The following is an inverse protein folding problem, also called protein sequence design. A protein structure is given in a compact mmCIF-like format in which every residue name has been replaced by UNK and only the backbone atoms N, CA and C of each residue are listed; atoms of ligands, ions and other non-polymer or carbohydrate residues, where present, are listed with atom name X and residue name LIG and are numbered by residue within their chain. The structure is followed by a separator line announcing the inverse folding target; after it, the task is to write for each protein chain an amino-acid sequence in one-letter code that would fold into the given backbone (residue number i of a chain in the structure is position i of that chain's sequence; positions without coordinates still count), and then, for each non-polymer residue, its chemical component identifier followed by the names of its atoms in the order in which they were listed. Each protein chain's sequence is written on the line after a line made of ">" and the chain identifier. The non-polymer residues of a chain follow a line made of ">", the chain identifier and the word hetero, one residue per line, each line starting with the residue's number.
data_IF_710819468363
#
_entry.id   IF_710819468363
#
_cell.length_a   1.000
_cell.length_b   1.000
_cell.length_c   1.000
_cell.angle_alpha   90.00
_cell.angle_beta   90.00
_cell.angle_gamma   90.00
#
_symmetry.space_group_name_H-M   'P 1'
#
loop_
_entity.id
_entity.type
_entity.pdbx_description
1 polymer ?
#
# COMPACT_ATOMS: atom_id res chain seq x y z
N UNK A 1 -31.06 -14.67 -54.11
CA UNK A 1 -31.31 -15.30 -53.05
C UNK A 1 -31.52 -14.59 -51.54
N UNK A 2 -32.00 -15.08 -50.87
CA UNK A 2 -33.02 -14.15 -49.93
C UNK A 2 -32.04 -13.74 -49.05
N UNK A 3 -32.53 -11.81 -48.17
CA UNK A 3 -32.32 -11.47 -46.82
C UNK A 3 -33.19 -11.95 -45.77
N UNK A 4 -32.62 -12.34 -45.18
CA UNK A 4 -32.89 -12.34 -43.35
C UNK A 4 -32.44 -11.46 -42.39
N UNK A 5 -33.97 -10.15 -41.88
CA UNK A 5 -33.92 -9.91 -41.05
C UNK A 5 -33.95 -10.20 -40.13
N UNK A 6 -33.05 -9.98 -38.72
CA UNK A 6 -33.32 -10.52 -37.24
C UNK A 6 -33.23 -9.21 -36.90
N UNK A 7 -34.19 -8.58 -36.95
CA UNK A 7 -34.89 -7.54 -35.84
C UNK A 7 -35.01 -7.78 -34.21
N UNK A 8 -34.21 -7.42 -33.41
CA UNK A 8 -34.67 -8.07 -31.88
C UNK A 8 -34.85 -6.84 -30.75
N UNK A 9 -36.04 -6.08 -31.05
CA UNK A 9 -36.79 -4.82 -30.08
C UNK A 9 -36.41 -5.55 -28.52
N UNK A 10 -36.51 -4.42 -27.22
CA UNK A 10 -37.70 -4.54 -26.48
C UNK A 10 -36.14 -4.90 -25.02
N UNK A 11 -36.16 -4.57 -23.98
CA UNK A 11 -37.16 -3.26 -23.19
C UNK A 11 -36.19 -2.57 -22.60
N UNK A 12 -36.68 -1.24 -22.47
CA UNK A 12 -36.33 -0.23 -21.90
C UNK A 12 -37.42 -0.56 -20.35
N UNK A 13 -36.66 -0.84 -19.30
CA UNK A 13 -37.47 -0.52 -18.35
C UNK A 13 -36.83 0.11 -17.06
N UNK A 14 -37.29 1.57 -17.30
CA UNK A 14 -37.38 2.64 -16.69
C UNK A 14 -38.21 2.46 -15.07
N UNK A 15 -37.17 2.50 -14.28
CA UNK A 15 -37.57 2.62 -12.96
C UNK A 15 -37.20 4.13 -12.10
N UNK A 16 -37.95 5.12 -12.62
CA UNK A 16 -38.14 6.40 -12.07
C UNK A 16 -38.73 6.16 -10.33
N UNK A 17 -37.65 6.15 -9.30
CA UNK A 17 -38.21 6.34 -8.00
C UNK A 17 -37.59 7.55 -7.36
N UNK A 18 -38.43 8.54 -8.06
CA UNK A 18 -38.16 9.65 -7.19
C UNK A 18 -38.71 9.60 -5.82
N UNK A 19 -37.92 9.93 -4.71
CA UNK A 19 -37.90 10.39 -3.01
C UNK A 19 -37.34 11.68 -2.95
N UNK A 20 -38.57 12.46 -2.55
CA UNK A 20 -37.99 13.86 -2.65
C UNK A 20 -36.62 14.00 -1.07
N UNK A 21 -36.39 15.47 -0.81
CA UNK A 21 -35.49 15.20 0.07
C UNK A 21 -36.23 16.00 1.85
N UNK A 22 -35.62 15.18 2.52
CA UNK A 22 -36.12 15.63 3.97
C UNK A 22 -34.63 16.71 4.10
N UNK A 23 -35.08 17.68 4.57
CA UNK A 23 -34.02 18.87 4.92
C UNK A 23 -34.17 18.45 6.55
N UNK A 24 -32.95 17.99 7.25
CA UNK A 24 -32.86 18.10 8.86
C UNK A 24 -32.19 19.06 9.57
N UNK A 25 -32.06 20.27 9.83
CA UNK A 25 -30.86 20.96 10.02
C UNK A 25 -31.17 20.45 11.27
N UNK A 26 -29.88 20.81 12.50
CA UNK A 26 -29.41 21.57 13.05
C UNK A 26 -28.27 20.43 14.30
N UNK A 27 -27.31 21.08 14.07
CA UNK A 27 -26.04 21.29 15.00
C UNK A 27 -26.36 20.19 16.23
N UNK A 28 -24.99 19.51 16.27
CA UNK A 28 -24.08 19.12 17.71
C UNK A 28 -22.77 18.93 17.03
N UNK A 29 -21.74 20.88 16.86
CA UNK A 29 -20.16 20.02 17.47
C UNK A 29 -20.03 19.93 18.45
N UNK A 30 -19.87 18.84 18.93
CA UNK A 30 -19.14 18.73 20.42
C UNK A 30 -17.94 17.68 19.78
N UNK A 31 -16.79 18.62 20.25
CA UNK A 31 -15.34 18.60 20.08
C UNK A 31 -15.16 17.91 21.46
N UNK A 32 -14.87 15.83 21.29
CA UNK A 32 -14.43 15.54 22.82
C UNK A 32 -12.62 15.80 23.14
N UNK A 33 -12.72 16.87 23.55
CA UNK A 33 -11.84 17.29 24.85
C UNK A 33 -11.09 16.06 25.45
N UNK A 34 -10.23 15.43 25.18
CA UNK A 34 -9.27 14.99 25.68
C UNK A 34 -8.67 15.50 26.70
N UNK A 35 -9.49 14.49 27.82
CA UNK A 35 -8.44 15.50 29.15
C UNK A 35 -7.45 14.27 28.90
N UNK A 36 -6.45 14.62 28.89
CA UNK A 36 -5.38 13.89 29.83
C UNK A 36 -5.31 13.84 30.53
N UNK A 37 -5.46 12.24 31.43
CA UNK A 37 -5.39 12.11 32.91
C UNK A 37 -3.87 12.89 33.45
N UNK A 38 -3.54 13.40 34.44
CA UNK A 38 -2.15 14.50 35.03
C UNK A 38 -2.33 12.66 35.57
N UNK A 39 -1.14 12.23 35.06
CA UNK A 39 -0.52 11.08 36.35
C UNK A 39 0.29 11.85 36.95
N UNK A 40 0.53 11.87 38.00
CA UNK A 40 1.05 12.99 39.19
C UNK A 40 2.27 11.40 39.16
N UNK A 41 3.45 11.72 39.10
CA UNK A 41 4.28 10.61 38.99
C UNK A 41 5.02 11.31 40.29
N UNK A 42 5.12 10.70 41.45
CA UNK A 42 5.81 10.61 42.87
C UNK A 42 7.50 10.68 42.25
N UNK A 43 8.15 11.32 42.85
CA UNK A 43 9.71 11.69 42.22
C UNK A 43 10.05 10.10 43.61
N UNK A 44 10.20 9.34 43.17
CA UNK A 44 11.26 8.37 43.91
C UNK A 44 13.11 8.42 43.61
N UNK A 45 13.42 9.14 44.66
CA UNK A 45 14.86 9.34 44.13
C UNK A 45 15.48 7.98 44.43
N UNK A 46 15.78 7.65 43.68
CA UNK A 46 17.03 5.81 42.93
C UNK A 46 18.09 6.26 42.53
N UNK A 47 19.13 5.99 43.36
CA UNK A 47 20.21 6.14 42.91
C UNK A 47 20.79 4.90 41.98
N UNK A 48 21.35 5.08 40.58
CA UNK A 48 21.32 4.47 39.48
C UNK A 48 22.97 4.71 39.30
N UNK A 49 23.84 3.82 39.44
CA UNK A 49 25.11 3.47 39.22
C UNK A 49 25.44 3.28 37.96
N UNK A 50 26.56 3.89 37.50
CA UNK A 50 27.02 3.87 35.83
C UNK A 50 27.17 2.40 35.01
N UNK A 51 26.85 2.89 33.97
CA UNK A 51 27.68 1.94 33.16
C UNK A 51 27.32 0.78 32.61
N UNK A 52 26.54 0.58 30.74
CA UNK A 52 27.02 0.72 29.84
C UNK A 52 26.35 1.20 28.69
N UNK A 53 27.17 2.35 28.15
CA UNK A 53 26.78 2.94 26.78
C UNK A 53 27.16 2.31 25.87
N UNK A 54 26.22 1.22 25.79
CA UNK A 54 25.69 1.06 23.96
C UNK A 54 25.78 2.43 23.47
N UNK A 55 26.45 2.99 23.15
CA UNK A 55 26.29 4.09 22.09
C UNK A 55 25.66 3.45 20.52
N UNK A 56 25.03 2.74 20.33
CA UNK A 56 23.53 2.59 19.01
C UNK A 56 23.70 4.28 18.39
N UNK A 57 24.67 3.93 17.59
CA UNK A 57 24.39 4.99 16.91
C UNK A 57 23.00 5.46 15.43
N UNK A 58 22.40 6.33 15.84
CA UNK A 58 21.08 6.50 15.64
C UNK A 58 20.98 7.21 14.35
N UNK A 59 21.25 6.20 13.07
CA UNK A 59 20.69 7.18 11.85
C UNK A 59 19.91 7.38 11.70
N UNK A 60 20.06 9.01 10.97
CA UNK A 60 19.33 9.73 10.84
C UNK A 60 18.92 9.39 9.29
N UNK A 61 17.50 8.75 8.94
CA UNK A 61 16.89 8.56 8.42
C UNK A 61 16.32 9.35 7.44
N UNK A 62 16.37 10.33 6.36
CA UNK A 62 15.90 11.69 5.74
C UNK A 62 14.54 10.78 5.00
N UNK A 63 13.13 11.04 5.73
CA UNK A 63 12.06 10.63 5.10
C UNK A 63 11.71 11.55 3.92
N UNK A 64 11.44 11.36 2.71
CA UNK A 64 10.72 12.22 2.25
C UNK A 64 9.44 12.08 2.48
N UNK A 65 9.09 13.94 2.37
CA UNK A 65 7.60 14.16 2.52
C UNK A 65 7.06 13.61 0.80
N UNK A 66 6.44 12.64 0.67
CA UNK A 66 5.58 12.27 -0.74
C UNK A 66 4.33 12.88 -1.00
N UNK A 67 4.21 12.84 -2.23
CA UNK A 67 2.65 13.66 -2.41
C UNK A 67 2.05 12.54 -3.82
N UNK A 68 0.55 12.38 -3.67
CA UNK A 68 -0.48 12.01 -4.54
C UNK A 68 0.64 12.53 -6.00
N UNK A 69 1.17 13.52 -6.36
CA UNK A 69 1.95 13.46 -7.71
C UNK A 69 3.49 12.89 -8.34
N UNK A 70 4.06 12.51 -7.08
CA UNK A 70 4.65 11.62 -7.31
C UNK A 70 4.36 10.10 -7.66
N UNK A 71 3.12 9.54 -7.33
CA UNK A 71 3.24 8.80 -7.83
C UNK A 71 2.15 8.99 -9.41
N UNK A 72 1.54 10.06 -9.99
CA UNK A 72 1.41 9.81 -11.28
C UNK A 72 2.31 9.64 -12.35
N UNK A 73 1.75 8.63 -12.79
CA UNK A 73 2.25 7.56 -14.40
C UNK A 73 3.50 6.70 -13.70
N UNK A 74 3.83 6.44 -12.33
CA UNK A 74 4.80 5.61 -11.75
C UNK A 74 4.65 4.02 -12.23
N UNK A 75 6.04 3.36 -12.61
CA UNK A 75 5.16 1.74 -13.09
C UNK A 75 5.92 1.19 -11.59
N UNK A 76 5.54 0.03 -11.28
CA UNK A 76 5.79 -0.77 -10.01
C UNK A 76 5.55 -2.31 -10.37
N UNK A 77 6.79 -2.82 -10.13
CA UNK A 77 6.93 -4.39 -10.02
C UNK A 77 5.78 -4.86 -8.70
N UNK A 78 5.56 -5.47 -8.69
CA UNK A 78 4.26 -6.31 -7.24
C UNK A 78 4.65 -7.59 -7.35
N UNK A 79 5.29 -8.45 -6.68
CA UNK A 79 5.00 -9.43 -5.42
C UNK A 79 4.32 -9.74 -4.62
N UNK A 80 3.51 -10.77 -4.86
CA UNK A 80 2.67 -11.05 -3.91
C UNK A 80 2.69 -12.65 -3.74
N UNK A 81 2.68 -12.79 -2.24
CA UNK A 81 2.48 -14.09 -1.35
C UNK A 81 0.81 -14.22 -0.96
N UNK A 82 -0.09 -14.89 -1.29
CA UNK A 82 -1.40 -15.27 -0.89
C UNK A 82 -1.08 -16.42 0.12
N UNK A 83 -2.11 -16.53 1.45
CA UNK A 83 -2.00 -17.13 2.19
C UNK A 83 -2.19 -18.31 1.90
N UNK A 84 -1.58 -19.65 2.19
CA UNK A 84 -1.35 -20.86 2.01
C UNK A 84 -0.46 -21.09 0.64
N UNK A 85 -0.02 -19.81 -0.13
CA UNK A 85 0.88 -20.21 -1.16
C UNK A 85 2.47 -20.53 -0.44
N UNK A 86 3.22 -21.15 -1.87
CA UNK A 86 4.52 -21.47 -1.70
C UNK A 86 5.33 -20.41 -2.72
N UNK A 87 4.38 -19.85 -3.20
CA UNK A 87 4.93 -19.50 -4.64
C UNK A 87 4.42 -17.49 -4.42
N UNK A 88 5.22 -16.76 -4.98
CA UNK A 88 4.72 -15.45 -5.16
C UNK A 88 4.58 -15.33 -6.69
N UNK A 89 3.65 -14.63 -6.65
CA UNK A 89 2.83 -14.36 -7.87
C UNK A 89 3.56 -12.82 -8.40
N UNK A 90 4.23 -12.70 -9.24
CA UNK A 90 4.57 -11.33 -9.72
C UNK A 90 3.86 -10.70 -11.29
N UNK A 91 3.96 -9.28 -10.92
CA UNK A 91 2.98 -8.54 -11.95
C UNK A 91 3.66 -6.92 -11.88
N UNK A 92 2.87 -6.12 -12.70
CA UNK A 92 3.26 -4.86 -12.69
C UNK A 92 2.18 -4.02 -12.79
N UNK A 93 1.82 -3.02 -12.26
CA UNK A 93 0.99 -2.06 -11.78
C UNK A 93 1.85 -0.26 -12.20
N UNK A 94 0.43 0.30 -12.93
CA UNK A 94 0.65 1.67 -13.31
C UNK A 94 -0.33 2.27 -12.70
N UNK A 95 0.19 3.52 -11.72
CA UNK A 95 -0.58 4.57 -11.13
C UNK A 95 -0.92 5.62 -12.21
N UNK A 96 -2.35 5.67 -12.63
CA UNK A 96 -2.79 6.56 -13.90
C UNK A 96 -3.41 7.35 -13.60
N UNK A 97 -3.55 8.42 -13.96
CA UNK A 97 -4.89 9.46 -13.58
C UNK A 97 -5.72 9.86 -15.44
N UNK A 98 -7.08 9.39 -15.34
CA UNK A 98 -8.06 9.35 -15.85
C UNK A 98 -9.41 10.12 -15.87
N UNK A 99 -9.85 10.99 -16.86
CA UNK A 99 -10.66 11.53 -16.50
C UNK A 99 -10.95 12.19 -14.96
N UNK A 100 -9.78 12.74 -14.25
CA UNK A 100 -9.40 13.37 -13.11
C UNK A 100 -9.92 11.62 -12.19
N UNK A 101 -9.83 10.48 -12.46
CA UNK A 101 -9.84 9.66 -11.19
C UNK A 101 -8.52 8.88 -11.56
N UNK A 102 -8.37 8.73 -10.33
CA UNK A 102 -6.84 7.73 -9.83
C UNK A 102 -7.02 6.20 -9.94
N UNK A 103 -6.48 5.62 -11.68
CA UNK A 103 -6.72 4.14 -11.91
C UNK A 103 -5.46 3.64 -11.45
N UNK A 104 -5.49 2.76 -11.65
CA UNK A 104 -4.17 1.35 -11.28
C UNK A 104 -4.74 0.52 -12.53
N UNK A 105 -3.72 0.18 -13.04
CA UNK A 105 -3.39 -0.75 -14.81
C UNK A 105 -2.86 -1.63 -14.41
N UNK A 106 -3.11 -2.60 -14.49
CA UNK A 106 -1.98 -4.10 -13.82
C UNK A 106 -1.65 -4.83 -14.79
N UNK A 107 -0.49 -5.57 -14.87
CA UNK A 107 -0.17 -5.86 -16.20
C UNK A 107 -1.00 -7.45 -16.92
N UNK A 108 -1.91 -7.39 -16.16
CA UNK A 108 -3.28 -9.13 -16.62
C UNK A 108 -4.12 -8.09 -17.42
N UNK A 109 -3.63 -6.44 -17.94
CA UNK A 109 -4.91 -5.79 -18.31
C UNK A 109 -5.94 -5.29 -17.58
N UNK A 110 -6.05 -6.36 -16.19
CA UNK A 110 -7.16 -5.40 -15.09
C UNK A 110 -6.79 -4.20 -14.69
N UNK A 111 -8.33 -3.62 -14.43
CA UNK A 111 -7.77 -2.03 -14.17
C UNK A 111 -8.24 -2.00 -12.13
N UNK A 112 -7.62 -0.81 -11.53
CA UNK A 112 -8.94 -0.13 -10.63
C UNK A 112 -8.58 0.89 -10.02
N UNK A 113 -8.00 0.96 -8.57
CA UNK A 113 -7.87 2.22 -8.09
C UNK A 113 -6.60 2.67 -7.18
N UNK A 114 -5.84 3.67 -7.43
CA UNK A 114 -4.63 3.71 -6.37
C UNK A 114 -5.43 5.19 -5.87
N UNK A 115 -4.47 4.99 -4.44
CA UNK A 115 -4.96 5.88 -3.67
C UNK A 115 -3.53 6.45 -2.24
N UNK A 116 -3.43 7.75 -2.12
CA UNK A 116 -2.36 7.38 -1.63
C UNK A 116 -2.84 9.18 -0.54
N UNK A 117 -2.34 8.65 0.95
CA UNK A 117 -2.89 9.51 1.46
C UNK A 117 -1.30 10.84 2.33
N UNK A 118 -0.95 11.51 1.74
CA UNK A 118 0.02 12.10 2.16
C UNK A 118 -0.24 12.42 4.16
N UNK A 119 -1.07 12.62 4.37
CA UNK A 119 -0.95 12.91 6.14
C UNK A 119 -0.88 11.36 6.80
N UNK A 120 -0.71 10.52 6.34
CA UNK A 120 -0.46 8.90 6.62
C UNK A 120 0.90 8.38 6.31
N UNK A 121 1.03 8.91 4.99
CA UNK A 121 2.29 8.20 4.17
C UNK A 121 1.35 6.73 3.87
N UNK A 122 0.09 6.68 3.52
CA UNK A 122 0.00 5.51 3.11
C UNK A 122 -1.24 5.05 1.99
N UNK A 123 -0.20 4.21 1.31
CA UNK A 123 -1.01 3.84 -0.31
C UNK A 123 -1.70 2.63 -0.05
N UNK A 124 -2.28 2.82 -0.83
CA UNK A 124 -3.51 1.55 -1.31
C UNK A 124 -3.55 1.25 -3.48
N UNK A 125 -3.54 0.71 -3.45
CA UNK A 125 -3.90 -0.23 -4.72
C UNK A 125 -5.34 -0.92 -5.19
N UNK A 126 -5.88 -1.20 -5.95
CA UNK A 126 -7.64 -2.24 -6.30
C UNK A 126 -7.32 -2.72 -7.17
N UNK A 127 -7.45 -4.04 -6.84
CA UNK A 127 -7.65 -4.67 -8.45
C UNK A 127 -9.40 -5.47 -8.54
N UNK A 128 -9.88 -4.85 -9.63
CA UNK A 128 -11.15 -5.42 -9.95
C UNK A 128 -11.00 -6.84 -10.49
N UNK A 129 -11.86 -7.72 -9.98
CA UNK A 129 -12.00 -9.31 -10.69
C UNK A 129 -13.16 -8.97 -11.80
N UNK A 130 -13.34 -9.77 -12.85
CA UNK A 130 -14.09 -9.51 -14.04
C UNK A 130 -15.50 -9.12 -13.65
N UNK A 131 -15.75 -7.60 -13.60
CA UNK A 131 -16.98 -6.36 -13.89
C UNK A 131 -17.39 -6.82 -11.74
N UNK A 132 -16.40 -6.65 -11.18
CA UNK A 132 -16.76 -6.60 -10.03
C UNK A 132 -17.44 -7.68 -9.13
N UNK A 133 -17.92 -8.89 -9.97
CA UNK A 133 -18.86 -10.10 -8.85
C UNK A 133 -17.86 -11.10 -8.37
N UNK A 134 -16.94 -10.72 -8.52
CA UNK A 134 -15.56 -12.14 -8.32
C UNK A 134 -14.96 -11.06 -7.05
N UNK A 135 -15.38 -10.16 -6.28
CA UNK A 135 -14.74 -9.65 -4.96
C UNK A 135 -13.72 -8.72 -5.76
N UNK A 136 -12.97 -7.90 -4.90
CA UNK A 136 -11.76 -6.93 -5.19
C UNK A 136 -10.60 -7.19 -3.87
N UNK A 137 -9.78 -7.39 -4.43
CA UNK A 137 -8.29 -7.17 -3.47
C UNK A 137 -8.16 -5.98 -3.81
N UNK A 138 -7.09 -5.23 -2.53
CA UNK A 138 -6.49 -4.10 -1.77
C UNK A 138 -5.12 -4.60 -1.42
N UNK A 139 -4.38 -4.22 -2.39
CA UNK A 139 -2.62 -3.67 -1.71
C UNK A 139 -2.47 -2.72 -1.05
N UNK A 140 -2.26 -2.61 0.15
CA UNK A 140 -2.19 -1.85 0.87
C UNK A 140 -0.89 -1.66 2.03
N UNK A 141 0.01 -0.66 2.23
CA UNK A 141 0.86 -0.61 3.18
C UNK A 141 1.39 1.19 3.62
N UNK A 142 1.95 1.03 4.20
CA UNK A 142 2.73 2.61 4.93
C UNK A 142 4.28 2.53 3.70
N UNK A 143 4.18 3.90 3.91
CA UNK A 143 5.31 4.55 2.83
C UNK A 143 6.35 4.73 3.44
N UNK A 144 6.92 3.72 3.57
CA UNK A 144 8.59 4.36 4.50
C UNK A 144 9.43 4.74 3.10
N UNK A 145 9.86 4.36 1.96
CA UNK A 145 10.27 4.57 0.88
C UNK A 145 9.89 4.60 -0.52
N UNK A 146 10.11 5.51 -1.22
CA UNK A 146 9.95 6.08 -2.51
C UNK A 146 10.06 4.99 -3.36
N UNK A 147 11.14 4.07 -3.36
CA UNK A 147 11.17 3.20 -4.20
C UNK A 147 11.22 2.00 -4.23
N UNK A 148 10.47 0.86 -2.44
CA UNK A 148 9.84 0.47 -2.35
C UNK A 148 8.75 0.57 -1.40
N UNK A 149 7.88 -0.39 -1.38
CA UNK A 149 6.70 -0.62 -0.46
C UNK A 149 6.24 -1.90 -0.28
N UNK A 150 5.69 -2.35 0.62
CA UNK A 150 5.15 -3.61 1.18
C UNK A 150 4.14 -3.04 2.31
N UNK A 151 3.63 -4.51 2.16
CA UNK A 151 2.69 -4.65 3.26
C UNK A 151 1.34 -5.65 2.90
N UNK A 152 0.15 -5.90 3.28
CA UNK A 152 -1.36 -6.91 3.15
C UNK A 152 -2.07 -7.04 2.40
N UNK A 153 -2.28 -7.98 1.22
CA UNK A 153 -3.44 -7.81 0.99
C UNK A 153 -4.64 -8.21 1.51
N UNK A 154 -5.85 -7.26 1.30
CA UNK A 154 -7.14 -7.84 1.92
C UNK A 154 -7.81 -8.02 0.36
N UNK A 155 -9.08 -9.17 0.64
CA UNK A 155 -10.04 -9.48 -0.07
C UNK A 155 -11.44 -9.71 0.09
N UNK A 156 -12.40 -9.56 -0.20
CA UNK A 156 -13.43 -9.41 -0.31
C UNK A 156 -13.86 -10.32 -1.17
N UNK A 157 -15.08 -11.00 -0.84
CA UNK A 157 -16.24 -11.72 -1.86
C UNK A 157 -17.69 -11.81 -1.40
N UNK A 158 -18.14 -11.86 -2.67
CA UNK A 158 -20.08 -11.85 -1.96
C UNK A 158 -20.56 -12.60 -0.73
N UNK A 159 -19.70 -13.90 -0.65
CA UNK A 159 -19.95 -14.49 0.35
C UNK A 159 -18.89 -14.55 1.74
N UNK A 160 -18.14 -13.58 1.83
CA UNK A 160 -17.13 -13.63 2.16
C UNK A 160 -16.52 -12.06 2.97
N UNK A 161 -16.46 -11.99 4.35
CA UNK A 161 -16.42 -10.19 4.75
C UNK A 161 -14.78 -10.34 4.33
N UNK A 162 -14.73 -8.49 4.35
CA UNK A 162 -13.51 -8.46 3.72
C UNK A 162 -12.45 -9.04 5.15
N UNK A 163 -10.94 -9.79 4.69
CA UNK A 163 -9.61 -10.31 5.20
C UNK A 163 -8.33 -9.78 4.69
N UNK A 164 -7.63 -10.01 5.89
CA UNK A 164 -5.84 -10.14 5.29
C UNK A 164 -5.71 -11.63 4.57
N UNK A 165 -5.33 -11.95 2.97
CA UNK A 165 -4.90 -12.99 2.37
C UNK A 165 -4.39 -12.69 1.60
N UNK A 166 -3.19 -12.18 2.27
CA UNK A 166 -1.49 -11.93 1.95
C UNK A 166 -0.76 -11.06 2.01
N UNK A 167 0.02 -11.18 1.94
CA UNK A 167 1.26 -9.99 1.72
C UNK A 167 1.87 -9.46 0.33
N UNK A 168 2.11 -8.60 0.39
CA UNK A 168 2.93 -7.86 -1.17
C UNK A 168 4.20 -7.06 -0.76
N UNK A 169 5.01 -7.02 -1.59
CA UNK A 169 6.02 -5.91 -2.02
C UNK A 169 5.83 -5.27 -3.48
N UNK A 170 6.50 -3.76 -3.52
CA UNK A 170 6.51 -3.64 -4.93
C UNK A 170 8.08 -2.61 -4.91
N UNK A 171 8.76 -3.03 -5.97
CA UNK A 171 9.66 -1.69 -6.32
C UNK A 171 9.62 -1.21 -7.76
N UNK A 172 9.50 0.43 -7.52
CA UNK A 172 9.16 1.43 -9.01
C UNK A 172 9.83 0.77 -10.14
N UNK A 173 9.71 1.17 -11.07
CA UNK A 173 10.19 0.59 -12.51
C UNK A 173 10.68 2.31 -13.26
N UNK A 174 11.62 1.73 -13.98
CA UNK A 174 11.84 2.31 -14.77
C UNK A 174 12.86 3.79 -14.20
N UNK A 175 13.52 3.60 -12.84
CA UNK A 175 14.88 4.16 -11.64
C UNK A 175 15.91 3.22 -12.30
N UNK A 176 16.79 3.88 -11.66
CA UNK A 176 18.42 3.87 -11.34
C UNK A 176 18.55 2.84 -10.62
N UNK A 177 19.09 1.72 -10.75
CA UNK A 177 19.08 0.84 -9.09
C UNK A 177 20.32 1.32 -8.51
N UNK A 178 20.95 2.22 -8.66
CA UNK A 178 22.26 3.09 -7.77
C UNK A 178 21.28 4.21 -6.97
N UNK A 179 20.28 5.05 -7.72
CA UNK A 179 19.59 5.54 -6.81
C UNK A 179 18.43 4.90 -5.91
N UNK A 180 17.54 3.64 -6.24
CA UNK A 180 16.90 3.14 -5.89
C UNK A 180 17.62 2.50 -4.51
N UNK A 181 19.14 2.04 -4.48
CA UNK A 181 19.43 1.56 -3.39
C UNK A 181 19.11 0.01 -3.18
N UNK A 182 19.47 -0.68 -2.37
CA UNK A 182 19.11 -1.81 -1.69
C UNK A 182 17.65 -1.58 -1.58
N UNK A 183 17.18 -3.13 -1.77
CA UNK A 183 15.27 -2.69 -0.98
C UNK A 183 15.85 -3.42 0.38
N UNK A 184 14.77 -2.95 1.63
CA UNK A 184 14.83 -3.24 2.70
C UNK A 184 15.07 -4.66 3.27
N UNK A 185 14.15 -4.99 2.56
CA UNK A 185 13.74 -6.95 2.68
C UNK A 185 14.71 -7.95 2.19
N UNK A 186 15.92 -7.04 1.55
CA UNK A 186 17.50 -7.89 1.55
C UNK A 186 18.38 -7.28 2.82
N UNK A 187 18.52 -8.22 3.74
CA UNK A 187 19.64 -8.20 4.31
C UNK A 187 20.67 -7.99 3.40
N UNK A 188 21.45 -6.53 3.69
CA UNK A 188 22.64 -6.64 3.37
C UNK A 188 23.90 -6.98 4.56
N UNK A 189 24.31 -8.50 3.92
CA UNK A 189 24.97 -9.08 4.78
C UNK A 189 26.40 -7.69 5.31
N UNK A 190 26.32 -6.97 6.15
CA UNK A 190 27.05 -6.28 6.33
C UNK A 190 28.27 -6.96 7.37
N UNK A 191 27.98 -8.45 7.61
CA UNK A 191 28.74 -8.79 8.15
C UNK A 191 30.24 -9.96 7.42
N UNK A 192 30.18 -9.65 6.15
CA UNK A 192 31.02 -10.87 5.44
C UNK A 192 32.32 -9.95 4.58
N UNK A 193 32.37 -8.98 5.20
CA UNK A 193 33.77 -8.00 4.27
C UNK A 193 34.79 -8.07 5.15
N UNK A 194 34.89 -8.97 6.29
CA UNK A 194 36.41 -9.54 7.42
C UNK A 194 36.89 -10.12 7.20
N UNK A 195 36.49 -11.38 6.33
CA UNK A 195 37.12 -12.67 5.71
C UNK A 195 38.01 -13.00 4.73
N UNK A 196 39.22 -11.75 4.27
CA UNK A 196 39.89 -12.08 3.48
C UNK A 196 41.13 -11.31 3.06
N UNK A 197 41.85 -11.37 4.65
CA UNK A 197 43.47 -10.64 4.99
C UNK A 197 44.10 -11.49 5.91
N UNK A 198 43.95 -12.73 5.72
CA UNK A 198 44.67 -13.54 6.71
C UNK A 198 44.87 -14.90 5.90
N UNK A 199 45.58 -15.51 4.58
CA UNK A 199 46.10 -16.43 3.93
C UNK A 199 47.18 -16.58 3.06
N UNK A 200 47.97 -15.20 3.41
CA UNK A 200 49.17 -14.90 2.39
C UNK A 200 50.49 -14.36 3.54
N UNK A 201 50.90 -14.93 4.05
CA UNK A 201 52.09 -14.78 5.16
C UNK A 201 52.93 -16.10 5.65
N UNK A 202 52.66 -17.55 5.03
CA UNK A 202 53.40 -17.97 5.76
C UNK A 202 54.21 -18.99 4.93
N UNK A 203 54.93 -18.84 3.54
CA UNK A 203 55.32 -20.20 2.81
C UNK A 203 56.78 -20.28 3.02
#
# INVERSE_FOLDING_TARGET
>A
MLAYNFLLLASLLSISSAFAPHHTSALNTMQPTRQLPLFAETVSQGDITTAADDDEEWVEEEYEDLTEQDFYGSEWKVGTLMDGSKKIDETWCRCAVKDGQFIAIWGDGAEGKWAFDAGSQFFSITKDSWGGWLGKKIWAGTVDDYYFMDGTVRGWGPISPASVVGQWQMKRLGVDPEEAGSAPWFETDDEDDKKEQESSEEA
#
